data_IF_678873430790
#
_entry.id   IF_678873430790
#
_cell.length_a   1.000
_cell.length_b   1.000
_cell.length_c   1.000
_cell.angle_alpha   90.00
_cell.angle_beta   90.00
_cell.angle_gamma   90.00
#
_symmetry.space_group_name_H-M   'P 1'
#
loop_
_entity.id
_entity.type
_entity.pdbx_description
1 polymer ?
#
# COMPACT_ATOMS: atom_id res chain seq x y z
N UNK A 1 -7.57 -13.69 -60.82
CA UNK A 1 -8.58 -13.61 -59.13
C UNK A 1 -7.58 -13.70 -57.97
N UNK A 2 -6.63 -13.35 -57.55
CA UNK A 2 -6.13 -13.47 -56.33
C UNK A 2 -5.13 -12.52 -55.58
N UNK A 3 -5.46 -10.91 -56.57
CA UNK A 3 -5.00 -9.70 -55.82
C UNK A 3 -5.43 -9.17 -54.61
N UNK A 4 -7.47 -9.68 -54.31
CA UNK A 4 -8.42 -9.49 -54.11
C UNK A 4 -8.10 -9.64 -52.57
N UNK A 5 -7.71 -11.08 -52.20
CA UNK A 5 -8.01 -11.98 -50.77
C UNK A 5 -6.78 -11.05 -50.25
N UNK A 6 -5.39 -11.10 -50.86
CA UNK A 6 -4.76 -10.48 -49.76
C UNK A 6 -4.61 -9.28 -49.49
N UNK A 7 -5.85 -8.07 -49.99
CA UNK A 7 -6.15 -6.49 -49.42
C UNK A 7 -6.92 -6.68 -48.49
N UNK A 8 -7.48 -8.06 -48.11
CA UNK A 8 -8.56 -7.90 -47.45
C UNK A 8 -8.01 -8.40 -45.83
N UNK A 9 -6.63 -9.24 -46.07
CA UNK A 9 -6.29 -10.16 -44.84
C UNK A 9 -4.85 -8.89 -44.28
N UNK A 10 -4.80 -8.07 -45.56
CA UNK A 10 -3.74 -6.61 -44.44
C UNK A 10 -4.57 -5.63 -43.99
N UNK A 11 -6.04 -5.31 -44.41
CA UNK A 11 -6.93 -4.52 -43.44
C UNK A 11 -7.74 -5.04 -42.32
N UNK A 12 -7.61 -6.35 -41.82
CA UNK A 12 -8.51 -6.84 -40.90
C UNK A 12 -7.32 -6.74 -39.91
N UNK A 13 -5.70 -7.04 -40.34
CA UNK A 13 -5.05 -7.33 -39.35
C UNK A 13 -4.22 -5.52 -38.59
N UNK A 14 -5.12 -4.65 -39.43
CA UNK A 14 -4.60 -3.32 -39.26
C UNK A 14 -5.58 -2.98 -37.82
N UNK A 15 -6.88 -2.87 -38.04
CA UNK A 15 -7.78 -2.98 -37.06
C UNK A 15 -7.24 -3.80 -35.41
N UNK A 16 -6.69 -5.23 -35.79
CA UNK A 16 -6.47 -6.31 -34.39
C UNK A 16 -5.69 -5.12 -33.58
N UNK A 17 -4.03 -4.37 -34.59
CA UNK A 17 -3.25 -3.81 -33.97
C UNK A 17 -3.73 -2.45 -33.29
N UNK A 18 -4.90 -1.53 -33.83
CA UNK A 18 -4.84 -0.52 -33.20
C UNK A 18 -6.05 -0.44 -32.57
N UNK A 19 -6.95 -1.50 -32.36
CA UNK A 19 -7.75 -2.19 -31.49
C UNK A 19 -6.81 -2.39 -29.99
N UNK A 20 -5.46 -3.08 -30.04
CA UNK A 20 -4.28 -3.32 -28.85
C UNK A 20 -3.48 -2.12 -28.32
N UNK A 21 -3.30 -1.15 -29.26
CA UNK A 21 -2.81 -0.14 -28.77
C UNK A 21 -4.36 0.98 -28.08
N UNK A 22 -5.46 1.22 -28.52
CA UNK A 22 -6.28 1.49 -27.54
C UNK A 22 -6.62 0.77 -26.12
N UNK A 23 -6.61 -0.39 -26.11
CA UNK A 23 -7.20 -0.62 -24.99
C UNK A 23 -5.90 -1.29 -23.82
N UNK A 24 -4.69 -0.56 -24.65
CA UNK A 24 -3.67 -0.90 -23.41
C UNK A 24 -3.24 0.70 -22.72
N UNK A 25 -3.39 1.89 -23.86
CA UNK A 25 -3.32 3.09 -23.14
C UNK A 25 -5.05 3.71 -21.86
N UNK A 26 -5.81 2.83 -22.42
CA UNK A 26 -6.91 2.83 -21.55
C UNK A 26 -6.26 2.23 -19.65
N UNK A 27 -5.76 0.93 -19.76
CA UNK A 27 -5.18 0.11 -19.11
C UNK A 27 -4.13 1.08 -17.82
N UNK A 28 -3.15 1.71 -18.73
CA UNK A 28 -2.33 2.28 -18.29
C UNK A 28 -2.87 3.02 -17.36
N UNK A 29 -3.57 4.13 -17.94
CA UNK A 29 -4.48 5.48 -17.47
C UNK A 29 -5.26 5.05 -16.11
N UNK A 30 -6.08 3.93 -16.23
CA UNK A 30 -6.68 3.29 -14.97
C UNK A 30 -5.94 3.49 -14.16
N UNK A 31 -4.78 2.30 -14.02
CA UNK A 31 -3.42 2.08 -13.24
C UNK A 31 -3.23 2.89 -12.71
N UNK A 32 -2.71 4.07 -13.43
CA UNK A 32 -2.30 5.41 -12.34
C UNK A 32 -3.23 6.16 -11.87
N UNK A 33 -4.49 5.93 -12.23
CA UNK A 33 -5.86 6.78 -11.32
C UNK A 33 -5.37 6.08 -10.10
N UNK A 34 -6.09 4.52 -10.07
CA UNK A 34 -5.83 3.68 -9.19
C UNK A 34 -4.41 3.90 -8.21
N UNK A 35 -3.21 4.06 -8.46
CA UNK A 35 -2.03 4.52 -7.87
C UNK A 35 -2.13 5.78 -7.27
N UNK A 36 -2.68 6.98 -7.69
CA UNK A 36 -3.02 8.55 -7.00
C UNK A 36 -4.18 8.12 -5.96
N UNK A 37 -5.05 7.63 -6.31
CA UNK A 37 -6.03 7.06 -5.31
C UNK A 37 -5.28 6.78 -4.38
N UNK A 38 -4.68 5.38 -3.99
CA UNK A 38 -3.70 5.35 -3.21
C UNK A 38 -2.62 5.83 -2.87
N UNK A 39 -1.78 6.86 -3.01
CA UNK A 39 -0.92 7.58 -2.69
C UNK A 39 -1.73 8.71 -1.43
N UNK A 40 -3.23 8.78 -1.90
CA UNK A 40 -4.03 9.89 -1.87
C UNK A 40 -4.28 9.10 -0.30
N UNK A 41 -4.97 8.17 -0.09
CA UNK A 41 -4.98 7.09 1.24
C UNK A 41 -3.74 7.21 2.09
N UNK A 42 -2.47 6.85 1.31
CA UNK A 42 -1.18 6.74 2.02
C UNK A 42 -0.83 7.92 2.65
N UNK A 43 -0.76 9.04 1.72
CA UNK A 43 -1.05 10.56 2.88
C UNK A 43 -2.08 10.79 3.74
N UNK A 44 -3.02 10.21 4.07
CA UNK A 44 -3.55 9.94 6.00
C UNK A 44 -3.29 9.17 6.96
N UNK A 45 -2.48 8.37 6.08
CA UNK A 45 -1.83 7.49 7.05
C UNK A 45 -0.47 7.98 7.56
N UNK A 46 0.34 9.26 6.65
CA UNK A 46 1.68 9.68 7.13
C UNK A 46 1.14 10.74 8.46
N UNK A 47 0.09 11.47 8.05
CA UNK A 47 -0.36 12.07 8.71
C UNK A 47 -0.79 12.22 10.10
N UNK A 48 -1.14 11.20 9.96
CA UNK A 48 -1.61 10.40 11.25
C UNK A 48 -0.16 9.59 12.44
N UNK A 49 1.27 10.08 11.91
CA UNK A 49 2.09 8.98 12.12
C UNK A 49 2.80 9.50 13.81
N UNK A 50 2.53 10.26 14.12
CA UNK A 50 2.63 11.06 15.13
C UNK A 50 1.50 10.80 16.39
N UNK A 51 0.43 10.01 16.39
CA UNK A 51 -1.06 10.27 16.39
C UNK A 51 -0.78 8.43 16.86
N UNK A 52 -0.02 7.13 15.77
CA UNK A 52 0.37 6.05 16.20
C UNK A 52 1.26 6.12 17.32
N UNK A 53 2.13 7.21 16.99
CA UNK A 53 3.14 6.70 17.66
C UNK A 53 2.62 6.63 19.30
N UNK A 54 2.02 8.02 19.27
CA UNK A 54 1.44 8.24 21.34
C UNK A 54 0.84 6.91 21.50
N UNK A 55 -0.16 7.08 20.42
CA UNK A 55 -1.18 5.57 21.04
C UNK A 55 -0.10 4.21 21.14
N UNK A 56 1.04 4.13 20.45
CA UNK A 56 1.55 2.93 20.65
C UNK A 56 2.87 2.87 21.99
N UNK A 57 2.58 4.04 22.85
CA UNK A 57 2.57 4.04 23.75
C UNK A 57 1.81 4.33 25.08
N UNK A 58 0.83 4.37 24.78
CA UNK A 58 -0.07 4.44 25.47
C UNK A 58 -1.31 2.95 25.42
N UNK A 59 -2.11 2.96 26.80
CA UNK A 59 -2.95 1.71 27.19
C UNK A 59 -3.88 1.86 26.13
N UNK A 60 -5.03 0.95 26.04
CA UNK A 60 -6.38 1.04 25.12
C UNK A 60 -7.46 1.80 25.73
N UNK A 61 -7.47 2.81 24.97
CA UNK A 61 -8.78 3.35 25.39
C UNK A 61 -9.89 3.27 24.05
N UNK A 62 -11.06 4.22 24.63
CA UNK A 62 -11.89 4.09 23.65
C UNK A 62 -11.61 4.78 22.17
N UNK A 63 -11.42 5.53 22.37
CA UNK A 63 -10.42 6.70 21.15
C UNK A 63 -9.32 5.57 20.52
N UNK A 64 -8.68 5.27 20.83
CA UNK A 64 -7.25 4.25 20.21
C UNK A 64 -8.04 3.03 19.88
N UNK A 65 -8.83 2.04 20.25
CA UNK A 65 -9.46 0.93 19.20
C UNK A 65 -10.25 1.99 18.10
N UNK A 66 -11.19 3.11 18.52
CA UNK A 66 -11.35 3.53 16.98
C UNK A 66 -10.46 3.73 16.39
N UNK A 67 -9.33 4.26 16.80
CA UNK A 67 -8.57 4.49 15.77
C UNK A 67 -7.89 3.29 15.24
N UNK A 68 -8.00 1.94 15.64
CA UNK A 68 -7.40 0.97 15.81
C UNK A 68 -8.40 0.42 14.51
N UNK A 69 -9.42 0.48 14.19
CA UNK A 69 -10.48 0.01 13.23
C UNK A 69 -10.52 0.49 12.34
N UNK A 70 -10.46 2.30 12.21
CA UNK A 70 -10.16 3.31 10.96
C UNK A 70 -8.74 2.99 10.48
N UNK A 71 -7.68 2.56 10.81
CA UNK A 71 -6.67 2.30 10.29
C UNK A 71 -6.51 0.65 9.63
N UNK A 72 -7.29 -0.10 10.19
CA UNK A 72 -7.55 -1.41 9.28
C UNK A 72 -8.12 -1.23 7.88
N UNK A 73 -9.23 -0.29 8.00
CA UNK A 73 -9.86 -0.17 6.86
C UNK A 73 -9.14 0.53 5.73
N UNK A 74 -8.59 1.60 6.43
CA UNK A 74 -7.33 2.29 5.51
C UNK A 74 -6.61 1.25 5.13
N UNK A 75 -6.17 0.63 5.71
CA UNK A 75 -4.89 -0.41 4.94
C UNK A 75 -5.46 -1.60 4.34
N UNK A 76 -7.49 -2.29 4.47
CA UNK A 76 -7.81 -2.81 3.92
C UNK A 76 -7.97 -2.32 2.09
N UNK A 77 -8.17 -0.85 2.56
CA UNK A 77 -8.32 -0.22 1.21
C UNK A 77 -7.06 -0.22 0.16
N UNK A 78 -5.51 0.16 1.07
CA UNK A 78 -4.44 -0.01 0.24
C UNK A 78 -4.05 -1.35 -0.40
N UNK A 79 -4.65 -1.98 0.35
CA UNK A 79 -4.00 -3.34 0.11
C UNK A 79 -4.71 -3.91 -1.30
N UNK A 80 -6.51 -3.52 -1.01
CA UNK A 80 -7.65 -3.61 -2.22
C UNK A 80 -6.69 -2.99 -3.64
N UNK A 81 -6.15 -1.87 -3.32
CA UNK A 81 -5.63 -1.01 -4.35
C UNK A 81 -4.24 -2.23 -4.93
N UNK A 82 -3.47 -2.13 -4.05
CA UNK A 82 -1.96 -3.90 -4.58
C UNK A 82 -2.74 -4.46 -5.42
N UNK A 83 -3.64 -5.14 -5.40
CA UNK A 83 -3.75 -6.42 -5.56
C UNK A 83 -4.86 -5.92 -6.88
N UNK A 84 -5.97 -5.21 -6.63
CA UNK A 84 -5.81 -4.46 -8.36
C UNK A 84 -5.01 -3.97 -8.99
N UNK A 85 -4.38 -3.73 -8.68
CA UNK A 85 -3.37 -3.30 -9.42
C UNK A 85 -2.11 -4.27 -10.46
N UNK A 86 -2.29 -5.14 -9.49
CA UNK A 86 -0.99 -5.91 -9.54
C UNK A 86 0.42 -5.60 -10.03
N UNK A 87 1.22 -6.42 -10.89
CA UNK A 87 2.34 -5.98 -11.61
C UNK A 87 3.21 -5.83 -10.55
N UNK A 88 3.24 -6.20 -9.55
CA UNK A 88 4.19 -6.13 -8.18
C UNK A 88 3.86 -4.33 -7.97
N UNK A 89 3.18 -4.29 -7.78
CA UNK A 89 2.98 -2.27 -7.47
C UNK A 89 3.20 -2.72 -5.91
N UNK A 90 3.96 -1.92 -5.29
CA UNK A 90 3.87 -1.71 -3.42
C UNK A 90 3.56 -0.23 -3.45
N UNK A 91 2.96 0.40 -2.28
CA UNK A 91 2.23 1.24 -2.42
C UNK A 91 3.52 2.45 -1.38
N UNK A 92 4.54 1.75 -0.66
CA UNK A 92 5.39 2.15 -0.18
C UNK A 92 6.64 2.85 -1.44
N UNK A 93 6.86 2.35 -2.44
CA UNK A 93 8.13 2.38 -3.24
C UNK A 93 8.45 4.00 -3.33
N UNK A 94 7.55 4.62 -3.48
CA UNK A 94 7.79 6.25 -3.54
C UNK A 94 8.45 6.78 -2.20
N UNK A 95 7.53 6.34 -1.24
CA UNK A 95 8.23 7.11 0.22
C UNK A 95 9.71 6.87 0.22
N UNK A 96 9.90 8.39 0.63
CA UNK A 96 11.55 8.75 1.29
C UNK A 96 11.55 8.02 3.02
N UNK A 97 13.03 7.66 3.14
CA UNK A 97 13.49 7.46 4.47
C UNK A 97 12.44 7.61 5.58
N UNK A 98 12.39 9.34 5.93
CA UNK A 98 11.71 9.89 6.79
C UNK A 98 10.23 9.30 6.90
N UNK A 99 9.18 9.06 5.59
CA UNK A 99 8.07 8.95 5.20
C UNK A 99 7.73 7.01 6.06
N UNK A 100 9.07 6.38 5.19
CA UNK A 100 8.75 5.21 5.90
C UNK A 100 8.96 5.25 7.41
N UNK A 101 9.69 5.47 7.96
CA UNK A 101 9.49 5.69 9.71
C UNK A 101 8.46 6.06 10.00
N UNK A 102 7.82 7.21 9.21
CA UNK A 102 6.21 7.96 9.28
C UNK A 102 5.35 6.57 9.52
N UNK A 103 5.51 6.08 8.16
CA UNK A 103 4.26 4.76 8.12
C UNK A 103 4.76 3.96 8.79
N UNK A 104 5.96 3.57 9.79
CA UNK A 104 6.18 2.42 10.26
C UNK A 104 5.71 2.43 11.74
N UNK A 105 5.51 3.26 12.14
CA UNK A 105 4.64 3.41 13.26
C UNK A 105 3.15 3.17 12.97
N UNK A 106 2.65 3.41 12.05
CA UNK A 106 1.45 2.63 12.08
C UNK A 106 1.24 1.07 12.22
N UNK A 107 1.71 0.30 11.80
CA UNK A 107 2.67 -0.83 11.75
C UNK A 107 2.93 -1.31 13.13
N UNK A 108 3.75 -0.34 13.79
CA UNK A 108 3.77 -1.01 15.08
C UNK A 108 2.40 -0.31 16.22
N UNK A 109 1.57 0.11 15.96
CA UNK A 109 0.69 0.48 16.63
C UNK A 109 -0.20 -0.28 15.92
N UNK A 110 -0.77 -0.98 15.12
CA UNK A 110 -1.65 -2.50 14.66
C UNK A 110 -1.10 -3.44 15.17
N UNK A 111 0.33 -3.83 15.33
CA UNK A 111 1.03 -4.47 16.12
C UNK A 111 0.48 -5.03 17.76
N UNK A 112 0.66 -3.73 18.16
CA UNK A 112 0.54 -3.48 19.63
C UNK A 112 -0.78 -3.74 20.35
N UNK A 113 -1.70 -3.72 19.37
CA UNK A 113 -3.10 -3.75 19.35
C UNK A 113 -4.09 -4.83 18.82
N UNK A 114 -3.26 -5.29 17.84
CA UNK A 114 -3.64 -6.80 17.35
C UNK A 114 -4.53 -7.92 18.09
N UNK A 115 -4.21 -8.14 19.69
CA UNK A 115 -4.69 -8.98 20.39
C UNK A 115 -6.35 -8.61 21.06
N UNK A 116 -6.62 -7.26 20.83
CA UNK A 116 -8.01 -6.74 21.29
C UNK A 116 -9.11 -6.63 20.09
N UNK A 117 -8.75 -7.15 19.11
CA UNK A 117 -9.61 -7.73 17.84
C UNK A 117 -10.60 -8.71 18.03
N UNK A 118 -11.87 -8.39 17.58
CA UNK A 118 -12.44 -9.89 17.77
C UNK A 118 -12.23 -10.24 16.61
N UNK A 119 -12.71 -11.39 17.31
CA UNK A 119 -12.36 -13.27 16.31
C UNK A 119 -12.83 -13.31 15.00
N UNK A 120 -14.05 -12.24 14.88
CA UNK A 120 -14.79 -12.18 13.73
C UNK A 120 -13.85 -11.50 12.65
N UNK A 121 -13.44 -10.79 12.41
CA UNK A 121 -12.62 -9.94 11.89
C UNK A 121 -11.62 -10.72 11.34
N UNK A 122 -11.01 -10.30 10.22
CA UNK A 122 -10.10 -11.59 9.35
C UNK A 122 -9.30 -11.35 9.86
N UNK A 123 -8.40 -11.41 10.86
CA UNK A 123 -7.28 -11.33 11.61
C UNK A 123 -6.17 -11.69 10.43
N UNK A 124 -5.97 -12.39 9.78
CA UNK A 124 -4.95 -13.39 9.18
C UNK A 124 -4.13 -12.34 7.81
N UNK A 125 -5.32 -11.92 6.96
CA UNK A 125 -4.34 -11.74 5.66
C UNK A 125 -4.23 -10.15 5.80
N UNK A 126 -5.00 -8.99 6.35
CA UNK A 126 -4.21 -7.88 6.80
C UNK A 126 -3.27 -7.76 7.67
N UNK A 127 -3.11 -9.00 9.07
CA UNK A 127 -2.07 -9.18 9.31
C UNK A 127 -0.24 -9.78 8.99
N UNK A 128 -0.79 -10.24 8.23
CA UNK A 128 0.58 -10.95 7.16
C UNK A 128 0.87 -10.16 6.36
N UNK A 129 -0.05 -9.26 5.98
CA UNK A 129 0.59 -8.23 5.09
C UNK A 129 1.44 -7.00 5.98
N UNK A 130 0.70 -6.30 6.97
CA UNK A 130 1.43 -5.45 8.14
C UNK A 130 2.46 -6.26 8.51
N UNK A 131 2.38 -7.36 8.78
CA UNK A 131 3.89 -7.83 9.28
C UNK A 131 4.91 -7.95 8.28
N UNK A 132 4.58 -8.02 7.36
CA UNK A 132 5.39 -7.89 6.09
C UNK A 132 5.84 -6.46 5.80
N UNK A 133 5.23 -5.57 5.82
CA UNK A 133 5.40 -3.95 5.65
C UNK A 133 6.40 -4.20 6.81
N UNK A 134 6.03 -4.16 7.62
CA UNK A 134 6.43 -3.06 9.20
C UNK A 134 8.05 -4.32 8.97
N UNK A 135 8.35 -5.30 8.88
CA UNK A 135 10.10 -5.80 8.77
C UNK A 135 10.30 -5.40 7.63
N UNK A 136 9.85 -5.17 6.28
CA UNK A 136 10.47 -4.50 5.18
C UNK A 136 10.78 -2.80 5.96
N UNK A 137 10.44 -2.17 6.26
CA UNK A 137 10.20 -0.89 6.89
C UNK A 137 11.39 -0.78 7.75
N UNK A 138 11.40 -1.66 9.04
CA UNK A 138 12.18 -1.48 9.60
C UNK A 138 13.74 -1.91 8.87
N UNK A 139 13.79 -3.17 7.97
CA UNK A 139 14.69 -3.29 7.05
C UNK A 139 15.58 -1.75 7.22
N UNK A 140 14.65 -1.34 5.93
CA UNK A 140 15.22 0.08 5.26
C UNK A 140 15.60 0.89 6.19
N UNK A 141 14.87 1.22 7.14
CA UNK A 141 15.62 2.03 8.20
C UNK A 141 16.69 1.87 8.88
N UNK A 142 16.84 0.83 8.92
CA UNK A 142 18.10 -0.52 9.43
C UNK A 142 19.21 0.06 8.49
N UNK A 143 19.42 -0.03 7.35
CA UNK A 143 20.30 0.18 6.56
C UNK A 143 20.64 1.68 6.14
N UNK A 144 19.61 2.59 6.44
CA UNK A 144 19.83 4.03 6.53
C UNK A 144 20.64 5.15 7.25
N UNK A 145 19.64 4.07 9.10
CA UNK A 145 20.56 4.88 9.74
C UNK A 145 21.40 4.42 10.62
N UNK A 146 21.35 3.04 10.55
CA UNK A 146 22.61 1.80 11.40
C UNK A 146 22.00 1.71 12.84
N UNK A 147 22.74 1.74 13.78
CA UNK A 147 22.59 1.87 14.94
C UNK A 147 22.39 3.14 15.57
N UNK A 148 22.04 4.34 15.04
CA UNK A 148 21.69 5.35 15.07
C UNK A 148 20.55 5.64 15.13
N UNK A 149 19.55 5.78 16.45
CA UNK A 149 18.20 6.15 16.42
C UNK A 149 18.12 7.43 16.35
N UNK A 150 16.67 7.86 15.23
CA UNK A 150 16.43 9.47 15.06
C UNK A 150 15.43 9.68 15.75
N UNK A 151 14.79 11.14 15.91
CA UNK A 151 13.52 11.24 16.92
C UNK A 151 12.40 10.95 16.43
N UNK A 152 11.59 10.25 17.09
CA UNK A 152 9.99 9.25 16.84
C UNK A 152 10.97 8.23 15.73
N UNK A 153 11.96 7.00 16.11
CA UNK A 153 12.27 6.54 15.55
C UNK A 153 11.29 4.96 15.91
N UNK A 154 10.54 4.60 14.74
CA UNK A 154 9.99 3.25 15.17
C UNK A 154 10.15 1.97 15.45
N UNK A 155 11.64 2.15 15.23
CA UNK A 155 12.56 0.43 15.53
C UNK A 155 12.53 0.65 17.33
N UNK A 156 12.47 1.58 17.77
CA UNK A 156 12.32 1.91 20.01
C UNK A 156 11.22 1.16 19.79
N UNK A 157 10.16 0.69 18.97
CA UNK A 157 9.07 -0.21 19.85
C UNK A 157 9.26 -0.81 21.01
N UNK A 158 9.55 -1.18 21.70
CA UNK A 158 9.33 -1.73 23.24
C UNK A 158 8.44 -3.21 22.74
#
# INVERSE_FOLDING_TARGET
>A
MSCIEKLITLSSLCFIFLASCSLASQTDINSEALKNANRGIVGTLLSDAKVYQIASSSELSPLTQQLLFSTLEKIAVIRGYEQTIGKSYRFDEDLNIAQINQICWMGVFLQKYKQYLPTKIDKNESYIWVDAYVKHWQHSLNESYRDTLIENDCRKSD
#
